data_IF_715062742329
#
_entry.id   IF_715062742329
#
_cell.length_a   1.000
_cell.length_b   1.000
_cell.length_c   1.000
_cell.angle_alpha   90.00
_cell.angle_beta   90.00
_cell.angle_gamma   90.00
#
_symmetry.space_group_name_H-M   'P 1'
#
loop_
_entity.id
_entity.type
_entity.pdbx_description
1 polymer ?
#
# COMPACT_ATOMS: atom_id res chain seq x y z
N UNK A 1 -10.78 -9.82 11.36
CA UNK A 1 -9.89 -8.68 10.46
C UNK A 1 -8.63 -9.34 10.55
N UNK A 2 -8.01 -10.26 11.02
CA UNK A 2 -6.72 -10.82 11.21
C UNK A 2 -6.57 -11.44 9.70
N UNK A 3 -7.20 -11.59 8.74
CA UNK A 3 -6.86 -12.54 7.53
C UNK A 3 -6.14 -11.30 6.27
N UNK A 4 -6.42 -9.68 6.72
CA UNK A 4 -5.85 -9.03 5.81
C UNK A 4 -4.71 -8.82 6.00
N UNK A 5 -4.32 -8.70 7.69
CA UNK A 5 -3.01 -7.89 8.23
C UNK A 5 -1.56 -8.77 7.91
N UNK A 6 -1.75 -10.24 8.11
CA UNK A 6 -1.27 -10.99 7.58
C UNK A 6 -0.13 -10.97 6.32
N UNK A 7 -1.11 -10.85 5.23
CA UNK A 7 -0.65 -10.48 4.08
C UNK A 7 -0.03 -9.33 3.85
N UNK A 8 -0.17 -8.33 4.41
CA UNK A 8 0.02 -6.87 4.32
C UNK A 8 1.31 -6.65 5.18
N UNK A 9 1.47 -7.41 6.29
CA UNK A 9 2.47 -7.33 6.90
C UNK A 9 3.90 -8.63 6.14
N UNK A 10 3.34 -9.06 5.52
CA UNK A 10 4.50 -10.14 4.16
C UNK A 10 4.51 -8.84 3.22
N UNK A 11 3.79 -7.98 3.17
CA UNK A 11 4.41 -6.76 2.20
C UNK A 11 4.87 -6.33 2.69
N UNK A 12 5.62 -5.88 4.40
CA UNK A 12 6.00 -4.82 4.70
C UNK A 12 7.63 -5.60 4.35
N UNK A 13 7.69 -6.49 4.14
CA UNK A 13 9.60 -6.92 3.96
C UNK A 13 9.68 -6.77 2.24
N UNK A 14 8.68 -6.21 1.41
CA UNK A 14 9.11 -5.83 0.25
C UNK A 14 8.53 -4.54 0.62
N UNK A 15 8.19 -3.83 1.01
CA UNK A 15 7.98 -2.28 1.33
C UNK A 15 9.30 -1.80 1.82
N UNK A 16 9.79 -2.40 2.36
CA UNK A 16 11.65 -2.16 3.08
C UNK A 16 12.71 -2.29 1.77
N UNK A 17 12.42 -3.11 0.83
CA UNK A 17 13.56 -3.22 -0.19
C UNK A 17 12.77 -2.24 -0.90
N UNK A 18 11.69 -1.32 -1.48
CA UNK A 18 11.20 -0.93 -2.74
C UNK A 18 11.28 0.11 -2.05
N UNK A 19 11.34 1.24 -0.96
CA UNK A 19 11.66 2.24 -0.54
C UNK A 19 13.36 2.31 -0.22
N UNK A 20 14.28 1.33 -0.37
CA UNK A 20 15.73 1.38 -0.63
C UNK A 20 15.95 1.54 -2.41
N UNK A 21 15.22 0.98 -3.16
CA UNK A 21 15.75 1.14 -4.68
C UNK A 21 14.73 1.97 -5.29
N UNK A 22 13.78 2.56 -4.90
CA UNK A 22 12.79 3.83 -5.29
C UNK A 22 12.58 3.11 -6.83
N UNK A 23 12.42 1.76 -7.31
CA UNK A 23 12.42 1.39 -8.65
C UNK A 23 10.73 1.74 -8.74
N UNK A 24 10.33 2.39 -10.10
CA UNK A 24 8.78 2.32 -10.15
C UNK A 24 8.56 1.17 -10.94
N UNK A 25 8.68 0.81 -11.79
CA UNK A 25 8.09 -0.84 -12.18
C UNK A 25 7.50 -1.73 -10.60
N UNK A 26 8.79 -1.61 -9.79
CA UNK A 26 8.40 -2.50 -8.40
C UNK A 26 7.43 -1.95 -7.98
N UNK A 27 7.47 -0.58 -7.84
CA UNK A 27 6.27 0.90 -6.91
C UNK A 27 4.47 0.22 -7.68
N UNK A 28 4.60 0.28 -8.62
CA UNK A 28 3.80 -0.19 -9.87
C UNK A 28 2.77 -1.51 -9.25
N UNK A 29 4.22 -2.18 -9.61
CA UNK A 29 3.46 -4.01 -9.27
C UNK A 29 3.38 -4.34 -7.60
N UNK A 30 3.92 -3.50 -6.67
CA UNK A 30 3.23 -3.33 -5.36
C UNK A 30 2.23 -2.85 -5.20
N UNK A 31 1.74 -1.56 -6.09
CA UNK A 31 0.44 -0.87 -5.97
C UNK A 31 -0.57 -1.88 -6.01
N UNK A 32 -0.70 -2.30 -7.44
CA UNK A 32 -1.09 -3.21 -8.07
C UNK A 32 -1.27 -4.81 -6.65
N UNK A 33 -0.27 -5.21 -6.10
CA UNK A 33 -1.03 -6.03 -5.27
C UNK A 33 -1.48 -5.70 -4.10
N UNK A 34 -1.19 -4.74 -3.51
CA UNK A 34 -2.02 -4.03 -1.87
C UNK A 34 -3.36 -4.04 -2.53
N UNK A 35 -3.46 -3.33 -3.84
CA UNK A 35 -5.17 -3.11 -4.55
C UNK A 35 -5.84 -4.51 -4.62
N UNK A 36 -5.30 -5.41 -4.77
CA UNK A 36 -5.98 -6.62 -5.09
C UNK A 36 -6.15 -7.96 -3.65
N UNK A 37 -5.48 -7.19 -2.62
CA UNK A 37 -5.22 -7.25 -1.06
C UNK A 37 -7.04 -6.28 -0.82
N UNK A 38 -6.94 -5.34 -1.10
CA UNK A 38 -7.22 -4.34 -0.49
C UNK A 38 -9.29 -4.77 -0.93
N UNK A 39 -9.19 -5.26 -2.22
CA UNK A 39 -10.19 -5.57 -3.34
C UNK A 39 -11.20 -6.83 -2.58
N UNK A 40 -9.90 -8.10 -2.60
CA UNK A 40 -10.45 -9.39 -2.09
C UNK A 40 -11.15 -9.60 -0.63
N UNK A 41 -10.87 -8.27 0.14
CA UNK A 41 -11.12 -8.30 1.57
C UNK A 41 -12.26 -6.96 1.26
N UNK A 42 -12.51 -6.16 0.60
CA UNK A 42 -13.33 -4.98 0.35
C UNK A 42 -13.10 -4.13 1.50
N UNK A 43 -12.05 -3.96 1.98
CA UNK A 43 -10.93 -2.87 2.19
C UNK A 43 -11.30 -1.42 1.47
N UNK A 44 -12.01 -0.73 1.99
CA UNK A 44 -12.55 0.50 1.25
C UNK A 44 -11.38 1.63 2.03
N UNK A 45 -10.16 1.26 2.97
CA UNK A 45 -9.21 2.24 2.99
C UNK A 45 -7.71 2.09 2.02
N UNK A 46 -7.55 0.40 1.83
CA UNK A 46 -6.73 0.31 1.07
C UNK A 46 -7.15 0.83 -0.74
N UNK A 47 -8.43 0.85 -0.78
CA UNK A 47 -8.96 1.21 -2.16
C UNK A 47 -8.74 2.39 -2.27
N UNK A 48 -8.77 3.57 -1.57
CA UNK A 48 -8.34 4.89 -1.43
C UNK A 48 -7.24 5.00 -1.55
N UNK A 49 -6.74 4.44 -0.72
CA UNK A 49 -4.62 4.64 -0.83
C UNK A 49 -4.79 4.15 -2.10
N UNK A 50 -4.41 3.07 -3.09
CA UNK A 50 -4.52 2.62 -4.31
C UNK A 50 -4.85 3.48 -5.31
N UNK A 51 -6.47 3.95 -5.36
CA UNK A 51 -6.29 5.23 -5.87
C UNK A 51 -5.72 6.26 -6.28
N UNK A 52 -5.60 7.04 -5.11
CA UNK A 52 -4.11 7.91 -4.99
C UNK A 52 -3.26 7.51 -5.55
N UNK A 53 -2.21 6.34 -4.85
CA UNK A 53 -0.99 5.68 -5.78
C UNK A 53 -1.23 6.06 -6.74
N UNK A 54 -2.30 5.51 -7.55
CA UNK A 54 -2.04 5.27 -9.24
C UNK A 54 -2.57 6.59 -9.71
N UNK A 55 -3.30 7.48 -9.12
CA UNK A 55 -3.21 9.29 -9.85
C UNK A 55 -2.06 9.88 -9.74
N UNK A 56 -1.34 9.38 -8.62
CA UNK A 56 0.21 10.08 -8.49
C UNK A 56 1.47 9.60 -9.42
N UNK A 57 0.89 8.13 -9.75
CA UNK A 57 2.14 7.32 -10.62
C UNK A 57 1.97 7.95 -12.05
N UNK A 58 0.19 8.13 -12.71
CA UNK A 58 -0.03 8.52 -13.54
C UNK A 58 0.78 10.14 -14.01
N UNK A 59 0.47 10.57 -13.10
CA UNK A 59 0.93 12.38 -13.40
C UNK A 59 2.21 12.30 -13.40
N UNK A 60 3.09 11.37 -13.38
CA UNK A 60 4.77 10.96 -13.16
C UNK A 60 5.47 11.69 -11.90
N UNK A 61 4.64 11.79 -10.95
CA UNK A 61 4.71 12.28 -9.42
C UNK A 61 5.72 11.73 -8.36
N UNK A 62 6.94 11.52 -8.96
CA UNK A 62 7.68 10.31 -8.26
C UNK A 62 7.67 11.11 -6.81
N UNK A 63 7.06 12.12 -6.45
CA UNK A 63 7.47 12.62 -5.23
C UNK A 63 6.47 12.31 -4.16
N UNK A 64 5.17 12.23 -4.82
CA UNK A 64 3.90 11.96 -4.42
C UNK A 64 3.69 10.49 -4.30
N UNK A 65 4.64 9.68 -5.04
CA UNK A 65 4.86 8.19 -5.02
C UNK A 65 5.41 7.82 -3.75
N UNK A 66 6.82 8.36 -3.81
CA UNK A 66 7.56 8.13 -2.50
C UNK A 66 6.75 8.30 -0.83
N UNK A 67 5.83 9.56 -1.15
CA UNK A 67 5.74 9.85 0.22
C UNK A 67 4.10 8.98 0.32
N UNK A 68 4.00 8.35 -0.67
CA UNK A 68 2.29 7.39 -0.87
C UNK A 68 3.26 6.17 0.13
N UNK A 69 4.07 5.76 -0.25
CA UNK A 69 4.89 4.71 -0.01
C UNK A 69 5.61 4.55 1.20
N UNK A 70 6.00 5.64 1.69
CA UNK A 70 6.74 6.01 2.94
C UNK A 70 5.06 6.18 4.22
N UNK A 71 4.01 6.52 3.28
CA UNK A 71 3.03 6.07 4.72
C UNK A 71 2.36 5.34 4.66
N UNK A 72 2.62 4.30 3.76
CA UNK A 72 1.72 2.42 3.98
C UNK A 72 1.98 1.81 5.07
N UNK A 73 2.82 1.74 6.31
CA UNK A 73 3.10 1.39 7.66
C UNK A 73 1.95 1.68 8.50
N UNK A 74 1.91 3.48 8.18
CA UNK A 74 1.02 4.11 9.20
C UNK A 74 -0.52 3.59 8.75
N UNK A 75 -0.70 3.23 7.32
CA UNK A 75 -2.22 3.10 7.08
C UNK A 75 -2.46 1.22 7.12
N UNK A 76 -1.39 0.23 7.74
CA UNK A 76 -1.26 -0.88 8.07
C UNK A 76 -2.03 -0.59 9.23
N UNK A 77 -1.06 0.33 10.29
CA UNK A 77 -1.25 0.62 11.96
C UNK A 77 -2.78 0.88 12.05
N UNK A 78 -3.35 2.05 11.49
CA UNK A 78 -4.74 2.60 11.47
C UNK A 78 -5.62 1.33 11.07
N UNK A 79 -5.55 0.24 10.12
CA UNK A 79 -6.39 -0.81 10.05
C UNK A 79 -6.40 -2.14 10.89
N UNK A 80 -5.54 -1.93 11.57
CA UNK A 80 -5.38 -2.64 12.54
C UNK A 80 -6.13 -2.36 13.85
N UNK A 81 -5.54 -1.05 13.92
CA UNK A 81 -6.70 -0.17 14.93
C UNK A 81 -8.20 -0.43 14.71
N UNK A 82 -8.13 -0.46 13.33
CA UNK A 82 -10.44 -0.62 13.01
C UNK A 82 -10.54 -2.41 13.07
N UNK A 83 -9.55 -2.77 12.96
CA UNK A 83 -9.95 -4.17 13.33
C UNK A 83 -10.08 -4.49 14.76
N UNK A 84 -10.07 -4.13 15.60
CA UNK A 84 -9.99 -4.83 17.09
C UNK A 84 -11.42 -3.93 17.70
N UNK A 85 -12.30 -3.11 17.27
CA UNK A 85 -13.39 -1.95 17.44
C UNK A 85 -14.49 -3.51 17.08
#
# INVERSE_FOLDING_TARGET
MSILIDPLEAQRGRWAGLTSTMDITDTEEFGEDVRQLGASHSCAPLQQWDETLTNSSRDFDITGVQRMIGEFPAAIDQLRSWGHG
#
